data_IF_873979725088
#
_entry.id   IF_873979725088
#
_cell.length_a   1.000
_cell.length_b   1.000
_cell.length_c   1.000
_cell.angle_alpha   90.00
_cell.angle_beta   90.00
_cell.angle_gamma   90.00
#
_symmetry.space_group_name_H-M   'P 1'
#
loop_
_entity.id
_entity.type
_entity.pdbx_description
1 polymer ?
#
# COMPACT_ATOMS: atom_id res chain seq x y z
N UNK A 1 0.59 -19.59 -11.57
CA UNK A 1 1.31 -19.35 -10.17
C UNK A 1 -0.05 -19.47 -9.29
N UNK A 2 -0.03 -19.87 -8.18
CA UNK A 2 -0.90 -20.44 -7.42
C UNK A 2 -1.03 -19.66 -6.28
N UNK A 3 -2.41 -19.10 -6.19
CA UNK A 3 -3.07 -17.96 -5.54
C UNK A 3 -3.09 -18.37 -3.63
N UNK A 4 -2.50 -19.11 -3.24
CA UNK A 4 -2.89 -20.09 -1.54
C UNK A 4 -1.81 -19.79 -0.82
N UNK A 5 -1.12 -18.49 -1.47
CA UNK A 5 0.27 -18.29 -0.17
C UNK A 5 -0.33 -17.14 0.51
N UNK A 6 -1.26 -16.55 0.61
CA UNK A 6 -2.05 -15.57 1.97
C UNK A 6 -2.72 -16.13 2.89
N UNK A 7 -2.87 -16.56 3.68
CA UNK A 7 -4.02 -16.86 4.39
C UNK A 7 -5.00 -15.56 4.32
N UNK A 8 -5.82 -15.62 3.69
CA UNK A 8 -7.21 -14.63 3.49
C UNK A 8 -7.61 -15.09 5.12
N UNK A 9 -7.61 -14.67 6.19
CA UNK A 9 -8.20 -14.66 7.52
C UNK A 9 -9.83 -14.32 7.56
N UNK A 10 -10.58 -15.52 7.53
CA UNK A 10 -11.94 -15.17 7.03
C UNK A 10 -12.65 -14.35 7.63
N UNK A 11 -11.71 -13.64 8.60
CA UNK A 11 -12.79 -12.04 9.65
C UNK A 11 -11.94 -11.14 8.52
N UNK A 12 -11.20 -10.78 7.66
CA UNK A 12 -10.50 -10.05 6.78
C UNK A 12 -11.92 -8.96 6.59
N UNK A 13 -12.13 -7.88 6.82
CA UNK A 13 -12.98 -6.79 6.00
C UNK A 13 -12.99 -6.60 4.14
N UNK A 14 -13.85 -6.36 3.11
CA UNK A 14 -13.52 -6.29 2.01
C UNK A 14 -12.69 -5.26 1.71
N UNK A 15 -12.35 -4.38 2.19
CA UNK A 15 -11.36 -3.12 2.09
C UNK A 15 -10.10 -3.43 2.86
N UNK A 16 -9.93 -4.40 3.58
CA UNK A 16 -8.78 -4.68 4.25
C UNK A 16 -7.94 -5.85 3.10
N UNK A 17 -9.34 -6.73 2.69
CA UNK A 17 -8.74 -8.16 1.51
C UNK A 17 -8.13 -6.86 0.13
N UNK A 18 -8.83 -6.18 -0.26
CA UNK A 18 -8.78 -5.12 -1.60
C UNK A 18 -7.47 -4.50 -0.83
N UNK A 19 -6.88 -3.73 0.29
CA UNK A 19 -5.65 -3.25 0.64
C UNK A 19 -4.64 -4.22 0.13
N UNK A 20 -4.45 -4.89 0.66
CA UNK A 20 -4.05 -5.98 0.84
C UNK A 20 -2.96 -6.54 -0.52
N UNK A 21 -4.26 -6.92 -1.70
CA UNK A 21 -3.88 -7.00 -2.64
C UNK A 21 -2.95 -5.74 -3.45
N UNK A 22 -3.49 -4.41 -3.52
CA UNK A 22 -2.99 -3.64 -3.85
C UNK A 22 -1.04 -3.55 -3.48
N UNK A 23 -1.43 -3.67 -1.96
CA UNK A 23 0.22 -3.84 -1.45
C UNK A 23 1.10 -4.85 -2.41
N UNK A 24 0.50 -5.97 -2.11
CA UNK A 24 1.08 -7.34 -3.14
C UNK A 24 1.52 -6.86 -3.86
N UNK A 25 0.48 -6.27 -5.09
CA UNK A 25 0.74 -5.92 -6.51
C UNK A 25 2.07 -4.95 -6.94
N UNK A 26 2.08 -3.92 -5.56
CA UNK A 26 2.74 -2.69 -5.77
C UNK A 26 4.48 -3.41 -5.49
N UNK A 27 4.71 -4.63 -4.17
CA UNK A 27 5.58 -5.09 -3.44
C UNK A 27 6.15 -6.20 -4.66
N UNK A 28 5.36 -6.99 -5.63
CA UNK A 28 5.74 -7.77 -6.70
C UNK A 28 5.85 -6.64 -8.22
N UNK A 29 5.82 -5.78 -8.20
CA UNK A 29 6.10 -4.73 -9.69
C UNK A 29 7.74 -5.20 -9.90
N UNK A 30 8.25 -5.87 -10.89
CA UNK A 30 9.66 -5.83 -10.81
C UNK A 30 10.24 -4.60 -11.06
N UNK A 31 9.82 -3.24 -11.24
CA UNK A 31 10.10 -1.76 -12.43
C UNK A 31 11.23 -1.43 -11.00
N UNK A 32 12.39 -1.07 -11.22
CA UNK A 32 13.55 -0.94 -10.26
C UNK A 32 13.41 0.41 -9.97
N UNK A 33 12.35 1.20 -10.76
CA UNK A 33 12.46 2.92 -9.90
C UNK A 33 11.27 2.70 -8.68
N UNK A 34 10.78 1.81 -8.31
CA UNK A 34 10.07 1.48 -6.78
C UNK A 34 10.87 1.23 -5.77
N UNK A 35 12.01 1.02 -5.60
CA UNK A 35 12.89 0.41 -4.93
C UNK A 35 12.28 1.47 -3.82
N UNK A 36 12.42 2.56 -3.50
CA UNK A 36 12.49 3.45 -2.18
C UNK A 36 10.41 3.50 -1.94
N UNK A 37 9.94 3.97 -2.85
CA UNK A 37 8.76 3.23 -3.03
C UNK A 37 8.33 2.09 -1.83
N UNK A 38 8.88 0.98 -2.31
CA UNK A 38 8.58 -0.38 -1.79
C UNK A 38 9.26 -0.41 -0.26
N UNK A 39 10.69 0.09 -0.13
CA UNK A 39 10.70 0.15 1.35
C UNK A 39 10.27 0.80 2.15
N UNK A 40 9.14 2.35 1.71
CA UNK A 40 8.30 2.87 2.96
C UNK A 40 6.96 2.02 2.82
N UNK A 41 6.63 1.38 1.82
CA UNK A 41 5.48 0.59 2.24
C UNK A 41 5.52 -0.74 3.10
N UNK A 42 6.50 -1.34 2.44
CA UNK A 42 7.19 -2.15 3.75
C UNK A 42 7.43 -1.67 5.51
N UNK A 43 7.85 -0.48 5.42
CA UNK A 43 7.72 0.12 6.70
C UNK A 43 6.09 0.46 7.41
N UNK A 44 5.42 0.61 6.57
CA UNK A 44 4.28 0.96 6.79
C UNK A 44 3.45 -0.27 7.35
N UNK A 45 3.33 -1.21 6.56
CA UNK A 45 3.10 -2.55 6.73
C UNK A 45 3.39 -3.46 8.31
N UNK A 46 4.77 -3.30 8.38
CA UNK A 46 5.50 -3.22 9.52
C UNK A 46 4.43 -2.42 11.21
N UNK A 47 4.45 -1.14 10.71
CA UNK A 47 3.78 -0.16 11.72
C UNK A 47 1.99 -0.46 12.04
N UNK A 48 1.56 -0.81 11.24
CA UNK A 48 -0.05 -1.53 11.31
C UNK A 48 -0.08 -2.75 10.98
N UNK A 49 0.20 -4.07 12.02
CA UNK A 49 0.10 -5.35 11.95
C UNK A 49 -1.62 -5.74 12.05
N UNK A 50 -1.83 -7.31 11.17
CA UNK A 50 -3.07 -7.26 10.65
C UNK A 50 -4.56 -6.22 10.52
N UNK A 51 -3.16 -5.33 9.85
CA UNK A 51 -4.63 -4.18 9.44
C UNK A 51 -4.01 -3.03 7.89
N UNK A 52 -3.56 -3.89 7.08
CA UNK A 52 -3.30 -3.98 5.38
C UNK A 52 -4.26 -2.11 5.42
N UNK A 53 -5.08 -2.10 5.37
CA UNK A 53 -5.88 -0.52 5.17
C UNK A 53 -5.36 0.47 5.34
N UNK A 54 -4.72 0.31 6.74
CA UNK A 54 -3.98 1.59 7.33
C UNK A 54 -3.12 1.66 6.89
N UNK A 55 -2.27 0.37 6.68
CA UNK A 55 -0.52 0.86 6.10
C UNK A 55 -0.94 1.57 4.48
N UNK A 56 -1.69 1.09 3.94
CA UNK A 56 -1.86 1.34 2.25
C UNK A 56 -2.45 3.23 2.52
N UNK A 57 -3.48 3.25 3.94
CA UNK A 57 -3.78 4.70 3.68
C UNK A 57 -2.59 5.81 4.23
N UNK A 58 -1.91 5.37 5.61
CA UNK A 58 -0.32 5.92 5.39
C UNK A 58 0.69 5.87 4.42
N UNK A 59 0.89 5.06 3.65
CA UNK A 59 1.50 4.88 2.41
C UNK A 59 1.08 6.12 1.38
N UNK A 60 -0.17 5.85 0.86
CA UNK A 60 -0.64 6.81 0.46
C UNK A 60 -0.82 8.70 0.49
N UNK A 61 -0.65 8.79 1.67
CA UNK A 61 -0.63 10.07 2.47
C UNK A 61 0.39 10.80 2.58
N UNK A 62 1.89 10.11 2.97
CA UNK A 62 2.98 10.18 2.89
C UNK A 62 3.40 10.20 1.30
N UNK A 63 3.31 9.41 0.45
CA UNK A 63 3.20 9.70 -0.74
C UNK A 63 2.86 10.71 -1.51
N UNK A 64 1.53 11.36 -1.35
CA UNK A 64 0.92 12.19 -1.82
C UNK A 64 1.71 13.81 -1.43
N UNK A 65 2.09 13.60 -0.30
CA UNK A 65 2.65 14.85 0.16
C UNK A 65 3.92 14.86 0.03
N UNK A 66 4.79 14.18 -0.86
CA UNK A 66 6.33 14.10 -1.41
C UNK A 66 6.09 14.78 -2.82
N UNK A 67 4.62 13.85 -3.04
CA UNK A 67 4.39 14.47 -4.89
C UNK A 67 3.75 15.57 -5.33
N UNK A 68 2.84 15.81 -4.30
CA UNK A 68 2.08 17.04 -4.49
C UNK A 68 2.18 17.90 -2.85
N UNK A 69 3.24 18.60 -2.86
CA UNK A 69 3.99 19.38 -1.97
C UNK A 69 2.75 20.72 -1.93
N UNK A 70 2.23 21.15 -2.92
CA UNK A 70 1.32 22.21 -2.86
C UNK A 70 -0.37 22.11 -2.84
N UNK A 71 -0.66 20.80 -2.15
CA UNK A 71 -1.79 20.66 -2.14
C UNK A 71 -2.60 20.65 -3.32
N UNK A 72 -2.79 20.89 -4.76
CA UNK A 72 -3.67 20.50 -5.72
C UNK A 72 -4.53 22.15 -5.99
N UNK A 73 -3.98 23.36 -5.52
CA UNK A 73 -4.57 24.61 -5.97
C UNK A 73 -4.00 24.92 -7.64
N UNK A 74 -5.15 23.42 -8.57
CA UNK A 74 -5.20 24.11 -9.85
C UNK A 74 -6.07 23.13 -10.48
N UNK A 75 -7.85 24.02 -9.82
CA UNK A 75 -8.70 23.93 -10.48
C UNK A 75 -8.92 25.16 -11.14
N UNK A 76 -9.08 25.66 -12.68
CA UNK A 76 -9.84 26.97 -13.06
C UNK A 76 -11.52 26.49 -12.61
#
# INVERSE_FOLDING_TARGET
MDRTRYPTAPDASPIAAQSLDIISSILEDPSPGLVEIKLRLRQCVAAYPRHPELALLAHLLKTSSLVNPKGGETLP
#
